data_IF_409434823720
#
_entry.id   IF_409434823720
#
_cell.length_a   1.000
_cell.length_b   1.000
_cell.length_c   1.000
_cell.angle_alpha   90.00
_cell.angle_beta   90.00
_cell.angle_gamma   90.00
#
_symmetry.space_group_name_H-M   'P 1'
#
loop_
_entity.id
_entity.type
_entity.pdbx_description
1 polymer ?
#
# COMPACT_ATOMS: atom_id res chain seq x y z
N UNK A 1 16.05 2.66 8.21
CA UNK A 1 15.77 2.30 6.79
C UNK A 1 14.11 2.83 6.53
N UNK A 2 13.92 4.11 5.76
CA UNK A 2 12.60 4.95 5.48
C UNK A 2 11.78 3.64 4.60
N UNK A 3 10.86 2.64 4.61
CA UNK A 3 10.03 2.36 3.76
C UNK A 3 9.11 2.80 3.16
N UNK A 4 8.93 3.33 2.10
CA UNK A 4 7.76 3.91 1.60
C UNK A 4 7.47 3.12 0.78
N UNK A 5 5.66 3.12 0.85
CA UNK A 5 4.84 1.66 -0.39
C UNK A 5 3.76 2.45 -0.50
N UNK A 6 3.65 2.44 -2.27
CA UNK A 6 2.75 2.97 -3.34
C UNK A 6 2.25 1.78 -3.86
N UNK A 7 0.88 2.45 -2.68
CA UNK A 7 -0.51 0.46 -3.28
C UNK A 7 -1.70 1.29 -4.58
N UNK A 8 -1.21 0.41 -5.35
CA UNK A 8 -2.54 0.64 -6.39
C UNK A 8 -1.46 1.53 -7.47
N UNK A 9 0.08 1.27 -7.87
CA UNK A 9 0.93 2.10 -8.68
C UNK A 9 0.35 2.26 -10.10
N UNK A 10 -0.42 1.52 -10.30
CA UNK A 10 -0.55 0.84 -11.97
C UNK A 10 0.43 0.91 -12.77
N UNK A 11 0.20 2.02 -13.84
CA UNK A 11 1.67 2.17 -14.53
C UNK A 11 2.45 3.66 -14.24
N UNK A 12 1.98 4.13 -12.53
CA UNK A 12 3.02 5.29 -11.99
C UNK A 12 4.05 4.72 -11.35
N UNK A 13 5.37 5.11 -11.88
CA UNK A 13 6.92 4.73 -11.08
C UNK A 13 7.13 5.85 -10.66
N UNK A 14 6.78 6.10 -8.65
CA UNK A 14 7.10 6.60 -8.01
C UNK A 14 8.99 6.58 -7.51
N UNK A 15 10.02 6.98 -7.81
CA UNK A 15 10.72 6.77 -7.29
C UNK A 15 10.90 7.01 -6.02
N UNK A 16 11.89 6.29 -5.45
CA UNK A 16 12.00 6.35 -3.49
C UNK A 16 10.83 5.68 -2.95
N UNK A 17 9.64 5.20 -3.70
CA UNK A 17 8.82 4.23 -2.75
C UNK A 17 8.87 2.86 -3.95
N UNK A 18 8.53 1.95 -2.87
CA UNK A 18 8.04 0.30 -3.50
C UNK A 18 6.71 0.60 -3.93
N UNK A 19 6.49 -0.14 -4.94
CA UNK A 19 5.10 -0.50 -5.96
C UNK A 19 4.76 -1.69 -5.72
N UNK A 20 3.53 -1.77 -5.10
CA UNK A 20 2.50 -2.66 -4.41
C UNK A 20 1.23 -2.32 -5.40
N UNK A 21 0.87 -3.56 -6.30
CA UNK A 21 -0.29 -3.28 -7.47
C UNK A 21 -0.88 -4.58 -7.50
N UNK A 22 -2.17 -4.95 -7.55
CA UNK A 22 -2.68 -6.43 -7.82
C UNK A 22 -2.67 -6.57 -9.70
N UNK A 23 -2.08 -5.76 -10.25
CA UNK A 23 -1.87 -6.36 -11.45
C UNK A 23 -0.24 -5.94 -11.91
N UNK A 24 0.17 -7.30 -12.03
CA UNK A 24 1.67 -7.09 -12.77
C UNK A 24 1.78 -6.35 -13.89
N UNK A 25 1.75 -4.82 -14.01
CA UNK A 25 1.53 -4.16 -15.78
C UNK A 25 2.74 -4.11 -16.15
N UNK A 26 3.82 -3.86 -15.15
CA UNK A 26 5.18 -3.42 -15.75
C UNK A 26 6.54 -4.16 -14.55
N UNK A 27 7.37 -4.10 -15.45
CA UNK A 27 8.58 -4.68 -14.50
C UNK A 27 9.00 -3.45 -13.40
N UNK A 28 8.46 -2.34 -12.97
CA UNK A 28 8.79 -1.69 -12.11
C UNK A 28 7.54 -2.14 -10.77
N UNK A 29 6.70 -2.79 -11.02
CA UNK A 29 5.84 -3.72 -9.56
C UNK A 29 6.60 -4.27 -8.81
N UNK A 30 7.70 -4.10 -7.52
CA UNK A 30 8.07 -4.75 -6.96
C UNK A 30 7.18 -6.26 -6.26
N UNK A 31 5.71 -5.79 -6.27
CA UNK A 31 5.24 -6.20 -5.23
C UNK A 31 3.87 -6.46 -5.80
N UNK A 32 3.04 -7.75 -6.01
CA UNK A 32 2.16 -7.97 -6.62
C UNK A 32 1.30 -8.45 -5.35
N UNK A 33 -0.29 -7.84 -5.12
CA UNK A 33 -1.21 -8.60 -4.16
C UNK A 33 -2.45 -7.06 -4.43
N UNK A 34 -3.23 -7.77 -3.87
CA UNK A 34 -4.49 -6.82 -3.22
C UNK A 34 -4.07 -6.00 -2.32
N UNK A 35 -4.97 -4.73 -1.97
CA UNK A 35 -4.54 -3.34 -1.28
C UNK A 35 -5.33 -3.47 0.12
N UNK A 36 -6.54 -4.55 0.29
CA UNK A 36 -6.76 -4.89 1.39
C UNK A 36 -6.10 -5.84 1.95
N UNK A 37 -5.10 -6.47 1.90
CA UNK A 37 -4.13 -7.70 1.99
C UNK A 37 -2.37 -7.49 1.73
N UNK A 38 -1.93 -6.75 3.11
CA UNK A 38 -0.40 -6.51 3.21
C UNK A 38 0.25 -7.47 4.22
N UNK A 39 -0.19 -8.49 3.93
CA UNK A 39 0.59 -9.96 4.35
C UNK A 39 2.17 -10.30 4.69
N UNK A 40 2.59 -9.91 3.15
CA UNK A 40 3.85 -9.80 2.57
C UNK A 40 4.69 -8.50 3.38
N UNK A 41 3.83 -7.72 4.07
CA UNK A 41 4.72 -6.80 4.58
C UNK A 41 4.22 -7.39 6.45
N UNK A 42 5.49 -7.26 7.26
CA UNK A 42 5.63 -7.49 8.52
C UNK A 42 4.80 -6.32 9.30
N UNK A 43 3.99 -6.24 10.23
CA UNK A 43 3.96 -4.89 11.53
C UNK A 43 4.76 -4.04 11.77
N UNK A 44 4.04 -2.91 11.42
CA UNK A 44 5.43 -2.11 11.88
C UNK A 44 6.49 -2.17 10.33
N UNK A 45 6.77 -1.86 9.48
CA UNK A 45 7.53 -2.04 8.61
C UNK A 45 7.69 -0.99 7.41
N UNK A 46 6.49 -0.69 7.69
CA UNK A 46 6.09 0.79 6.72
C UNK A 46 6.60 1.75 7.56
N UNK A 47 7.27 2.72 6.80
CA UNK A 47 6.93 4.49 7.33
C UNK A 47 6.21 5.54 6.79
N UNK A 48 6.00 5.03 5.68
CA UNK A 48 4.41 5.68 4.58
C UNK A 48 4.03 5.18 3.72
N UNK A 49 2.63 5.25 3.87
CA UNK A 49 1.94 4.91 2.87
C UNK A 49 1.51 5.84 2.04
N UNK A 50 1.43 5.42 0.47
CA UNK A 50 0.69 6.33 -0.89
C UNK A 50 -0.29 5.79 -1.47
N UNK A 51 -1.15 6.04 -1.46
CA UNK A 51 -2.39 5.38 -1.90
C UNK A 51 -3.50 6.19 -2.68
N UNK A 52 -3.65 6.82 -3.80
CA UNK A 52 -4.07 7.20 -5.09
C UNK A 52 -5.33 6.49 -5.49
N UNK A 53 -6.74 7.50 -5.04
CA UNK A 53 -8.14 6.76 -5.92
C UNK A 53 -8.65 5.80 -5.35
N UNK A 54 -8.17 4.53 -4.79
CA UNK A 54 -7.99 3.52 -3.86
C UNK A 54 -9.27 2.95 -3.21
N UNK A 55 -9.38 4.16 -2.28
CA UNK A 55 -10.70 3.87 -1.05
C UNK A 55 -12.14 3.69 -1.69
N UNK A 56 -11.99 4.79 -2.99
CA UNK A 56 -13.58 4.43 -3.87
C UNK A 56 -13.45 3.39 -4.66
N UNK A 57 -12.65 2.55 -4.26
CA UNK A 57 -13.13 1.18 -4.94
C UNK A 57 -13.85 0.10 -3.94
N UNK A 58 -13.74 0.27 -2.65
CA UNK A 58 -14.13 -0.20 -1.57
C UNK A 58 -15.27 0.28 -0.71
N UNK A 59 -16.70 -1.04 -0.55
CA UNK A 59 -17.82 -0.95 -0.16
C UNK A 59 -17.49 0.10 1.66
N UNK A 60 -17.81 0.69 1.98
CA UNK A 60 -18.14 1.37 3.47
C UNK A 60 -17.07 0.19 4.12
N UNK A 61 -18.14 -0.66 4.93
CA UNK A 61 -17.36 -1.61 5.42
C UNK A 61 -16.01 -2.30 5.46
N UNK A 62 -15.52 -2.59 4.06
CA UNK A 62 -14.62 -2.88 3.53
C UNK A 62 -13.51 -2.00 3.58
N UNK A 63 -13.66 -1.16 3.57
CA UNK A 63 -12.40 0.46 3.60
C UNK A 63 -11.81 0.76 5.38
N UNK A 64 -13.00 0.24 6.38
CA UNK A 64 -12.20 0.03 7.67
C UNK A 64 -11.42 -1.00 7.91
N UNK A 65 -11.53 -2.46 7.36
CA UNK A 65 -10.81 -3.52 7.57
C UNK A 65 -9.65 -3.34 6.26
N UNK A 66 -9.60 -2.39 5.61
CA UNK A 66 -8.48 -1.98 4.54
C UNK A 66 -7.69 -1.07 5.18
N UNK A 67 -7.76 -0.01 5.81
CA UNK A 67 -7.49 1.01 6.80
C UNK A 67 -6.87 0.47 8.31
N UNK A 68 -7.58 -0.73 8.50
CA UNK A 68 -6.85 -1.44 9.92
C UNK A 68 -5.52 -2.53 9.32
N UNK A 69 -5.66 -2.83 8.30
CA UNK A 69 -4.76 -3.83 7.62
C UNK A 69 -3.19 -2.42 7.37
N UNK A 70 -3.51 -1.11 6.45
CA UNK A 70 -2.52 -0.26 6.40
C UNK A 70 -1.92 0.34 7.64
N UNK A 71 -2.55 0.37 8.98
CA UNK A 71 -2.05 0.63 10.22
C UNK A 71 -1.48 -0.47 10.96
N UNK A 72 -2.22 -1.64 10.60
CA UNK A 72 -1.06 -2.70 11.03
C UNK A 72 0.66 -2.79 10.68
N UNK A 73 0.92 -2.54 9.16
CA UNK A 73 2.00 -2.60 8.68
C UNK A 73 3.07 -1.01 8.79
N UNK A 74 2.29 0.20 9.28
CA UNK A 74 2.40 1.24 9.18
C UNK A 74 3.63 1.24 11.13
N UNK A 75 4.87 1.59 10.58
CA UNK A 75 5.25 1.89 12.31
C UNK A 75 4.50 2.98 13.10
N UNK A 76 5.27 3.38 14.01
CA UNK A 76 4.79 4.51 14.95
C UNK A 76 4.74 5.49 14.54
N UNK A 77 3.80 6.29 14.38
CA UNK A 77 3.91 7.59 13.78
C UNK A 77 4.46 7.80 12.08
N UNK A 78 3.41 6.65 11.23
CA UNK A 78 3.66 6.46 9.96
C UNK A 78 2.77 7.25 9.26
N UNK A 79 2.47 7.48 8.56
CA UNK A 79 1.19 7.80 8.11
C UNK A 79 0.84 7.65 6.74
N UNK A 80 -0.77 7.41 6.66
CA UNK A 80 -1.04 7.41 4.83
C UNK A 80 -1.32 8.72 4.06
N UNK A 81 -1.06 9.02 3.13
CA UNK A 81 -1.07 9.96 1.74
C UNK A 81 -1.85 9.74 0.91
#
# INVERSE_FOLDING_TARGET
MEVKLHIGCGERNLTGYKHYDIRKIDEHIDFVGKAEDLSQFGDKSVDEIYACHLLEHFGRWKVEEVLKEWSRVLVRGGYCA
#
